data_IF_241935791249
#
_entry.id   IF_241935791249
#
_cell.length_a   1.000
_cell.length_b   1.000
_cell.length_c   1.000
_cell.angle_alpha   90.00
_cell.angle_beta   90.00
_cell.angle_gamma   90.00
#
_symmetry.space_group_name_H-M   'P 1'
#
loop_
_entity.id
_entity.type
_entity.pdbx_description
1 polymer ?
#
# COMPACT_ATOMS: atom_id res chain seq x y z
N UNK A 1 14.24 0.77 -7.10
CA UNK A 1 13.24 1.20 -8.20
C UNK A 1 12.30 -0.11 -8.14
N UNK A 2 10.49 0.18 -7.64
CA UNK A 2 9.67 -0.73 -8.04
C UNK A 2 9.37 -0.49 -9.23
N UNK A 3 9.57 -1.71 -10.34
CA UNK A 3 8.42 -1.93 -11.68
C UNK A 3 8.08 -2.77 -11.34
N UNK A 4 7.63 -3.47 -10.63
CA UNK A 4 6.67 -4.64 -10.84
C UNK A 4 5.69 -4.82 -10.30
N UNK A 5 4.43 -4.72 -10.62
CA UNK A 5 3.25 -4.72 -9.91
C UNK A 5 2.84 -5.96 -9.21
N UNK A 6 2.52 -6.08 -7.93
CA UNK A 6 2.85 -6.98 -7.20
C UNK A 6 1.01 -7.23 -6.37
N UNK A 7 0.36 -7.90 -6.38
CA UNK A 7 -0.61 -8.36 -6.55
C UNK A 7 -0.89 -8.33 -4.49
N UNK A 8 -1.66 -7.73 -3.85
CA UNK A 8 -1.31 -7.92 -2.29
C UNK A 8 -2.51 -8.36 -1.95
N UNK A 9 -2.56 -9.38 -1.11
CA UNK A 9 -3.30 -10.04 -0.09
C UNK A 9 -3.75 -9.47 1.18
N UNK A 10 -4.59 -8.96 1.23
CA UNK A 10 -5.72 -8.85 2.93
C UNK A 10 -6.24 -9.60 2.87
N UNK A 11 -6.26 -9.75 4.41
CA UNK A 11 -7.50 -10.91 4.96
C UNK A 11 -7.93 -10.09 5.97
N UNK A 12 -8.93 -9.97 6.00
CA UNK A 12 -10.32 -9.33 6.36
C UNK A 12 -10.43 -9.74 8.22
N UNK A 13 -10.30 -8.45 9.01
CA UNK A 13 -9.85 -8.60 10.47
C UNK A 13 -8.57 -9.14 11.15
N UNK A 14 -7.53 -9.15 10.24
CA UNK A 14 -6.46 -9.72 10.54
C UNK A 14 -4.99 -8.85 10.11
N UNK A 15 -3.55 -8.33 10.63
CA UNK A 15 -2.78 -7.39 10.38
C UNK A 15 -2.12 -8.42 9.27
N UNK A 16 -1.58 -7.26 8.65
CA UNK A 16 -1.09 -7.47 7.32
C UNK A 16 0.13 -6.30 7.27
N UNK A 17 1.27 -7.32 6.48
CA UNK A 17 2.35 -6.52 5.99
C UNK A 17 3.10 -6.01 5.10
N UNK A 18 3.75 -5.71 4.23
CA UNK A 18 4.28 -5.25 2.72
C UNK A 18 5.53 -4.84 2.98
N UNK A 19 6.17 -5.33 2.51
CA UNK A 19 7.75 -5.36 2.45
C UNK A 19 8.05 -4.34 1.23
N UNK A 20 8.51 -3.02 1.31
CA UNK A 20 9.50 -2.26 0.10
C UNK A 20 11.10 -2.08 0.21
N UNK A 21 12.12 -1.93 -0.70
CA UNK A 21 13.13 -2.04 -0.71
C UNK A 21 13.05 -0.92 -1.28
N UNK A 22 13.45 0.43 -0.56
CA UNK A 22 14.06 1.65 -0.97
C UNK A 22 15.61 2.25 -0.82
N UNK A 23 16.00 0.76 -0.39
CA UNK A 23 17.87 1.43 -0.21
C UNK A 23 18.55 2.24 -0.66
N UNK A 24 18.20 1.80 -2.39
CA UNK A 24 18.73 2.31 -3.39
C UNK A 24 18.27 3.74 -3.52
N UNK A 25 16.70 3.58 -3.20
CA UNK A 25 16.30 5.28 -3.77
C UNK A 25 16.81 6.17 -3.35
N UNK A 26 16.80 7.45 -4.34
CA UNK A 26 17.27 8.51 -4.15
C UNK A 26 16.00 9.52 -3.71
N UNK A 27 15.97 9.81 -2.48
CA UNK A 27 14.92 10.93 -2.39
C UNK A 27 14.84 12.32 -2.60
N UNK A 28 16.05 13.02 -2.40
CA UNK A 28 16.88 13.98 -3.17
C UNK A 28 15.76 15.71 -2.37
N UNK A 29 15.20 15.25 -1.30
CA UNK A 29 14.42 16.40 -0.56
C UNK A 29 12.86 15.97 -0.52
N UNK A 30 12.34 14.69 -1.57
CA UNK A 30 11.14 14.33 -1.51
C UNK A 30 10.63 13.41 -0.73
N UNK A 31 9.45 13.13 -0.73
CA UNK A 31 8.59 11.56 0.23
C UNK A 31 7.71 10.83 -1.26
N UNK A 32 7.76 10.10 -0.26
CA UNK A 32 6.99 9.13 -0.53
C UNK A 32 5.95 8.67 -0.24
N UNK A 33 4.63 8.31 -1.08
CA UNK A 33 3.38 7.97 -0.40
C UNK A 33 3.05 6.30 -0.65
N UNK A 34 2.38 5.42 0.16
CA UNK A 34 1.79 4.48 -0.35
C UNK A 34 0.69 4.57 0.09
N UNK A 35 -0.28 4.02 -0.69
CA UNK A 35 -1.46 4.97 -0.35
C UNK A 35 -2.19 3.69 -1.07
N UNK A 36 -3.31 3.49 -0.25
CA UNK A 36 -4.46 2.12 -0.51
C UNK A 36 -5.71 3.04 -0.99
N UNK A 37 -6.63 2.62 -1.94
CA UNK A 37 -7.99 3.21 -2.45
C UNK A 37 -8.85 2.57 -2.60
N UNK A 38 -10.28 3.03 -2.64
CA UNK A 38 -11.16 2.36 -3.21
C UNK A 38 -11.65 2.68 -4.58
N UNK A 39 -11.44 1.26 -5.55
CA UNK A 39 -11.39 2.08 -7.02
C UNK A 39 -12.88 2.64 -7.41
N UNK A 40 -13.48 2.17 -6.83
CA UNK A 40 -15.31 2.41 -7.29
C UNK A 40 -15.83 4.07 -6.98
N UNK A 41 -14.52 4.49 -5.50
CA UNK A 41 -15.36 5.65 -5.38
C UNK A 41 -14.14 6.51 -5.61
N UNK A 42 -12.95 5.97 -5.97
CA UNK A 42 -11.91 6.71 -5.67
C UNK A 42 -11.48 7.51 -4.46
N UNK A 43 -11.09 7.07 -3.31
CA UNK A 43 -11.49 7.34 -2.07
C UNK A 43 -10.11 6.74 -1.84
N UNK A 44 -9.11 7.68 -0.78
CA UNK A 44 -8.31 6.97 -0.26
C UNK A 44 -8.34 6.55 1.10
N UNK A 45 -8.55 5.59 1.36
CA UNK A 45 -8.35 4.96 2.72
C UNK A 45 -7.40 4.75 3.65
N UNK A 46 -6.32 4.41 2.79
CA UNK A 46 -5.18 4.32 4.15
C UNK A 46 -3.90 5.04 3.21
N UNK A 47 -2.93 5.17 3.92
CA UNK A 47 -1.68 6.41 3.44
C UNK A 47 -0.78 6.05 4.64
N UNK A 48 0.98 5.68 3.98
CA UNK A 48 1.70 5.87 4.54
C UNK A 48 2.65 6.53 3.63
N UNK A 49 3.64 7.75 4.78
CA UNK A 49 4.62 8.07 3.59
C UNK A 49 5.87 7.84 4.37
N UNK A 50 6.96 8.07 3.85
CA UNK A 50 8.35 7.76 3.96
C UNK A 50 9.05 8.73 2.97
N UNK A 51 10.16 9.02 3.81
CA UNK A 51 12.03 9.90 3.03
C UNK A 51 12.95 9.19 3.39
N UNK A 52 13.00 8.59 3.66
CA UNK A 52 14.66 7.88 3.89
C UNK A 52 15.32 6.47 3.17
N UNK A 53 16.07 6.13 2.55
CA UNK A 53 16.53 5.44 1.33
C UNK A 53 17.00 3.94 3.02
N UNK A 54 15.91 3.38 3.16
CA UNK A 54 16.13 2.01 3.44
C UNK A 54 14.82 1.11 3.35
N UNK A 55 15.04 0.13 3.91
CA UNK A 55 13.76 -1.21 3.70
C UNK A 55 12.59 -0.65 4.53
N UNK A 56 11.27 -0.69 4.04
CA UNK A 56 10.17 -0.58 4.74
C UNK A 56 9.43 -1.55 5.02
N UNK A 57 9.02 -1.32 6.30
CA UNK A 57 7.86 -2.70 6.69
C UNK A 57 6.80 -1.83 6.84
N UNK A 58 5.56 -2.13 6.21
CA UNK A 58 4.50 -0.99 6.42
C UNK A 58 3.44 -1.99 7.13
N UNK A 59 2.63 -1.56 8.00
CA UNK A 59 2.04 -2.72 8.60
C UNK A 59 0.84 -1.93 8.47
N UNK A 60 0.20 -2.85 7.92
CA UNK A 60 -1.42 -2.51 7.74
C UNK A 60 -2.61 -3.30 8.92
N UNK A 61 -2.77 -2.49 9.75
CA UNK A 61 -3.58 -2.97 11.00
C UNK A 61 -4.80 -3.68 10.98
N UNK A 62 -4.73 -4.70 11.97
CA UNK A 62 -6.31 -5.81 11.55
C UNK A 62 -7.59 -4.53 12.01
N UNK A 63 -7.55 -3.74 12.45
CA UNK A 63 -9.02 -2.94 12.64
C UNK A 63 -9.18 -2.09 11.46
N UNK A 64 -7.62 -1.77 10.57
CA UNK A 64 -8.31 -1.19 9.17
C UNK A 64 -8.63 -2.50 8.27
N UNK A 65 -8.05 -3.39 7.92
CA UNK A 65 -8.46 -4.54 7.33
C UNK A 65 -10.00 -4.91 7.73
N UNK A 66 -10.39 -5.05 8.73
CA UNK A 66 -12.03 -5.31 9.41
C UNK A 66 -13.20 -4.60 8.46
N UNK A 67 -12.67 -2.96 8.20
CA UNK A 67 -13.95 -2.47 7.26
C UNK A 67 -13.47 -2.67 5.95
N UNK A 68 -12.44 -3.21 5.66
CA UNK A 68 -13.14 -3.82 3.77
C UNK A 68 -13.94 -5.27 3.45
N UNK A 69 -14.62 -4.47 2.43
CA UNK A 69 -15.44 -5.20 1.92
C UNK A 69 -15.18 -6.02 0.71
N UNK A 70 -15.87 -6.56 -0.17
CA UNK A 70 -15.40 -7.62 -0.95
C UNK A 70 -15.33 -6.50 -2.42
N UNK A 71 -14.96 -5.84 -2.63
CA UNK A 71 -14.73 -4.56 -3.39
C UNK A 71 -12.93 -4.48 -3.82
N UNK A 72 -13.29 -3.90 -5.12
CA UNK A 72 -11.81 -3.92 -5.40
C UNK A 72 -10.90 -2.46 -4.72
N UNK A 73 -10.08 -2.95 -4.63
CA UNK A 73 -9.09 -2.07 -4.16
C UNK A 73 -7.82 -1.96 -4.80
N UNK A 74 -7.14 -0.92 -4.83
CA UNK A 74 -5.58 -0.86 -5.50
C UNK A 74 -5.05 -0.47 -4.33
N UNK A 75 -3.65 -0.20 -4.25
CA UNK A 75 -2.48 0.40 -4.15
C UNK A 75 -1.35 1.19 -4.98
N UNK A 76 -0.59 2.22 -4.24
CA UNK A 76 0.42 2.55 -5.06
C UNK A 76 1.49 3.23 -4.17
N UNK A 77 2.36 3.80 -5.12
CA UNK A 77 3.46 4.25 -3.94
C UNK A 77 3.99 5.33 -5.27
N UNK A 78 3.71 6.69 -4.69
CA UNK A 78 4.20 8.04 -5.80
C UNK A 78 4.68 8.55 -5.14
N UNK A 79 6.24 9.34 -5.76
CA UNK A 79 7.08 9.92 -5.18
C UNK A 79 7.20 11.30 -5.71
N UNK A 80 6.93 12.30 -4.68
CA UNK A 80 6.43 13.41 -4.26
C UNK A 80 7.50 14.41 -4.40
N UNK A 81 7.77 15.65 -5.44
CA UNK A 81 9.13 16.71 -5.09
C UNK A 81 8.64 17.63 -5.62
N UNK A 82 8.35 18.54 -4.70
CA UNK A 82 7.81 20.13 -4.86
C UNK A 82 6.37 19.75 -5.21
N UNK A 83 6.00 20.31 -6.54
CA UNK A 83 4.84 20.19 -7.21
C UNK A 83 4.51 18.77 -8.49
N UNK A 84 5.54 17.92 -7.97
CA UNK A 84 5.86 17.23 -8.83
C UNK A 84 5.43 15.65 -8.48
N UNK A 85 5.00 15.09 -9.30
CA UNK A 85 4.47 13.55 -8.20
C UNK A 85 4.49 12.38 -9.80
N UNK A 86 5.62 11.45 -9.53
CA UNK A 86 6.14 10.52 -10.11
C UNK A 86 5.75 8.97 -9.87
N UNK A 87 5.19 8.02 -10.12
CA UNK A 87 4.84 6.84 -9.72
C UNK A 87 5.94 6.18 -10.18
N UNK A 88 5.85 5.52 -8.75
CA UNK A 88 7.50 4.31 -8.39
C UNK A 88 6.57 3.23 -8.20
N UNK A 89 5.43 2.65 -8.14
CA UNK A 89 4.28 1.36 -8.39
C UNK A 89 3.13 1.77 -8.71
N UNK A 90 3.01 1.61 -9.90
CA UNK A 90 1.73 2.16 -10.43
C UNK A 90 0.03 0.91 -9.98
N UNK A 91 -0.58 1.95 -10.03
CA UNK A 91 -1.86 1.33 -9.29
C UNK A 91 -1.94 -0.41 -9.50
N UNK A 92 -1.78 -1.09 -8.51
CA UNK A 92 -1.37 -2.44 -8.38
C UNK A 92 -2.95 -3.55 -7.56
N UNK A 93 -2.89 -4.72 -7.91
CA UNK A 93 -4.12 -4.77 -7.32
C UNK A 93 -4.20 -5.53 -5.49
N UNK A 94 -5.50 -5.43 -5.03
CA UNK A 94 -5.43 -5.73 -3.64
C UNK A 94 -6.74 -6.41 -3.68
N UNK A 95 -6.08 -7.78 -3.13
CA UNK A 95 -7.35 -8.74 -3.10
C UNK A 95 -8.05 -8.83 -1.80
N UNK A 96 -8.92 -8.85 -1.27
CA UNK A 96 -9.49 -8.47 0.13
C UNK A 96 -9.87 -10.42 -0.04
N UNK A 97 -9.42 -11.07 1.31
CA UNK A 97 -10.03 -12.67 1.25
C UNK A 97 -10.62 -12.36 2.57
N UNK A 98 -11.36 -13.47 2.63
CA UNK A 98 -11.79 -13.79 4.01
C UNK A 98 -10.98 -14.80 5.05
N UNK A 99 -10.82 -14.29 6.34
CA UNK A 99 -9.60 -15.51 6.88
C UNK A 99 -10.46 -16.35 7.48
N UNK A 100 -9.80 -17.73 6.77
CA UNK A 100 -10.09 -18.73 6.82
C UNK A 100 -9.59 -19.82 7.97
N UNK A 101 -10.61 -19.55 9.23
CA UNK A 101 -9.66 -20.09 10.07
C UNK A 101 -11.08 -20.98 10.77
N UNK A 102 -11.09 -22.15 11.22
CA UNK A 102 -11.80 -23.30 11.37
C UNK A 102 -11.79 -23.17 12.81
N UNK A 103 -11.42 -22.07 13.27
CA UNK A 103 -11.91 -22.31 14.77
C UNK A 103 -12.86 -20.79 15.16
N UNK A 104 -13.41 -20.62 14.00
CA UNK A 104 -14.46 -19.27 14.50
C UNK A 104 -15.55 -20.03 14.56
#
# INVERSE_FOLDING_TARGET
>A
MLDKQTTLYLYRGATSSIEFDFTEFDFNGGICEFTISNICKNTELFKFTFDESRVYNIIIPDEFTATLKDNQYLYNIMYILGNERYPQCADSDIIVRKVVNSYE
#
